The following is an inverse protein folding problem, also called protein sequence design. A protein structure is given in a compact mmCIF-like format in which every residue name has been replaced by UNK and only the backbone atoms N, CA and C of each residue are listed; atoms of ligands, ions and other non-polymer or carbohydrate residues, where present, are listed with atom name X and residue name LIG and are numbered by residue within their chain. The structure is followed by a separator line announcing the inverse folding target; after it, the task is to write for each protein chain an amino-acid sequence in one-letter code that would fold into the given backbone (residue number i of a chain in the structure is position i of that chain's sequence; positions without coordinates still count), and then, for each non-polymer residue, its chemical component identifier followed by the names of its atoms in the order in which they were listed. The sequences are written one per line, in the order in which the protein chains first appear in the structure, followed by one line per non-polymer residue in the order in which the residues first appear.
data_IF_991041257893
#
_entry.id   IF_991041257893
#
_cell.length_a   1.000
_cell.length_b   1.000
_cell.length_c   1.000
_cell.angle_alpha   90.00
_cell.angle_beta   90.00
_cell.angle_gamma   90.00
#
_symmetry.space_group_name_H-M   'P 1'
#
loop_
_entity.id
_entity.type
_entity.pdbx_description
1 polymer ?
#
# COMPACT_ATOMS: atom_id res chain seq x y z
N UNK A 1 0.78 5.42 39.50
CA UNK A 1 -0.14 4.06 38.36
C UNK A 1 -0.87 4.99 37.14
N UNK A 2 -0.74 4.91 35.85
CA UNK A 2 -1.46 5.67 35.08
C UNK A 2 -2.57 5.71 35.28
N UNK A 3 -3.73 6.62 35.47
CA UNK A 3 -4.86 6.94 34.84
C UNK A 3 -5.14 6.22 33.26
N UNK A 4 -4.39 6.32 32.38
CA UNK A 4 -4.51 6.19 31.03
C UNK A 4 -4.69 4.13 31.36
N UNK A 5 -4.03 3.08 32.28
CA UNK A 5 -4.57 1.85 32.40
C UNK A 5 -6.24 1.55 32.93
N UNK A 6 -6.99 2.68 33.80
CA UNK A 6 -7.43 2.69 34.27
C UNK A 6 -9.07 3.27 33.18
N UNK A 7 -8.59 3.87 32.94
CA UNK A 7 -9.67 3.99 31.47
C UNK A 7 -9.56 3.05 30.04
N UNK A 8 -8.79 2.69 30.12
CA UNK A 8 -8.54 1.59 29.31
C UNK A 8 -9.47 0.21 29.82
N UNK A 9 -8.99 0.11 30.76
CA UNK A 9 -10.39 -1.28 32.02
C UNK A 9 -11.31 -0.81 31.59
N UNK A 10 -12.00 0.63 32.55
CA UNK A 10 -12.93 0.91 32.43
C UNK A 10 -13.88 0.78 30.51
N UNK A 11 -13.56 1.18 29.90
CA UNK A 11 -13.98 1.73 28.18
C UNK A 11 -13.69 -0.13 27.83
N UNK A 12 -12.82 -1.27 28.44
CA UNK A 12 -13.23 -2.64 27.79
C UNK A 12 -14.26 -3.35 28.72
N UNK A 13 -14.69 -3.13 29.95
CA UNK A 13 -15.01 -3.34 30.85
C UNK A 13 -17.12 -3.42 30.49
N UNK A 14 -17.06 -1.83 29.80
CA UNK A 14 -18.45 -1.03 29.43
C UNK A 14 -18.51 -1.62 27.76
N UNK A 15 -18.06 -2.24 27.20
CA UNK A 15 -18.11 -3.03 25.62
C UNK A 15 -18.47 -4.62 25.75
N UNK A 16 -17.56 -4.94 26.69
CA UNK A 16 -17.37 -6.30 27.09
C UNK A 16 -18.99 -7.24 26.49
N UNK A 17 -19.93 -6.86 26.80
CA UNK A 17 -20.78 -7.15 26.72
C UNK A 17 -22.16 -6.52 25.02
N UNK A 18 -21.29 -5.93 24.84
CA UNK A 18 -22.00 -5.38 23.63
C UNK A 18 -21.59 -5.98 22.26
N UNK A 19 -22.29 -7.01 21.61
CA UNK A 19 -22.03 -7.64 20.79
C UNK A 19 -22.50 -6.70 19.47
N UNK A 20 -21.51 -6.46 18.54
CA UNK A 20 -21.76 -4.97 18.06
C UNK A 20 -22.85 -5.84 16.84
N UNK A 21 -23.55 -4.53 17.17
CA UNK A 21 -25.07 -5.14 15.43
C UNK A 21 -24.23 -5.66 14.38
N UNK A 22 -24.57 -6.70 13.99
CA UNK A 22 -23.61 -6.88 13.00
C UNK A 22 -24.04 -5.74 11.13
N UNK A 23 -25.36 -5.60 11.45
CA UNK A 23 -25.74 -4.24 10.14
C UNK A 23 -25.39 -2.54 10.67
N UNK A 24 -25.14 -2.50 11.84
CA UNK A 24 -24.74 -1.18 12.17
C UNK A 24 -22.87 -1.39 11.88
N UNK A 25 -22.12 -2.65 12.58
CA UNK A 25 -20.97 -3.00 11.47
C UNK A 25 -20.68 -2.67 9.75
N UNK A 26 -21.71 -3.74 9.29
CA UNK A 26 -21.80 -3.93 7.74
C UNK A 26 -21.74 -2.74 6.85
N UNK A 27 -22.67 -1.59 7.54
CA UNK A 27 -23.33 -0.16 7.19
C UNK A 27 -22.36 0.60 7.80
N UNK A 28 -21.66 0.53 8.16
CA UNK A 28 -20.25 1.17 8.21
C UNK A 28 -18.95 0.95 7.73
N UNK A 29 -18.96 -0.38 7.30
CA UNK A 29 -18.26 -0.78 6.51
C UNK A 29 -18.42 -0.41 4.84
N UNK A 30 -19.56 -0.48 4.58
CA UNK A 30 -20.19 0.09 3.11
C UNK A 30 -20.13 1.36 3.09
N UNK A 31 -20.11 2.73 4.43
CA UNK A 31 -19.96 3.89 4.51
C UNK A 31 -18.77 4.11 3.77
N UNK A 32 -17.57 3.97 4.71
CA UNK A 32 -16.15 3.69 4.44
C UNK A 32 -15.83 3.66 3.52
N UNK A 33 -16.17 2.36 2.51
CA UNK A 33 -15.79 1.65 1.34
C UNK A 33 -16.46 2.68 0.41
N UNK A 34 -17.70 3.11 0.61
CA UNK A 34 -18.00 4.41 -0.39
C UNK A 34 -17.46 5.60 -0.22
N UNK A 35 -17.30 5.77 1.02
CA UNK A 35 -16.02 7.37 0.91
C UNK A 35 -15.12 7.23 0.39
N UNK A 36 -14.24 6.18 0.43
CA UNK A 36 -13.11 5.61 -0.12
C UNK A 36 -13.23 5.89 -1.84
N UNK A 37 -13.99 5.06 -2.19
CA UNK A 37 -14.51 5.08 -3.66
C UNK A 37 -15.08 6.54 -4.33
N UNK A 38 -15.83 7.59 -3.68
CA UNK A 38 -15.54 8.71 -3.59
C UNK A 38 -14.39 9.77 -3.74
N UNK A 39 -13.98 9.37 -2.72
CA UNK A 39 -12.17 10.06 -2.98
C UNK A 39 -11.17 9.84 -4.27
N UNK A 40 -11.37 8.58 -4.32
CA UNK A 40 -10.33 8.20 -5.61
C UNK A 40 -11.06 8.96 -7.01
N UNK A 41 -12.28 9.08 -6.95
CA UNK A 41 -12.91 9.87 -8.21
C UNK A 41 -12.53 11.39 -7.71
N UNK A 42 -12.98 11.94 -6.64
CA UNK A 42 -12.46 13.51 -6.72
C UNK A 42 -11.29 13.87 -6.34
N UNK A 43 -9.98 13.25 -6.38
CA UNK A 43 -9.06 13.76 -6.67
C UNK A 43 -8.75 13.63 -7.98
N UNK A 44 -9.21 13.22 -9.46
CA UNK A 44 -9.27 13.77 -10.54
C UNK A 44 -9.27 15.11 -10.66
N UNK A 45 -10.19 15.71 -10.43
CA UNK A 45 -10.86 17.13 -10.85
C UNK A 45 -10.59 18.81 -10.21
N UNK A 46 -9.35 18.54 -9.35
CA UNK A 46 -8.92 19.49 -8.23
C UNK A 46 -7.46 19.78 -9.48
N UNK A 47 -7.28 19.87 -10.46
CA UNK A 47 -5.40 19.93 -11.07
C UNK A 47 -5.84 20.94 -12.28
N UNK A 48 -6.80 22.40 -11.91
CA UNK A 48 -6.87 22.92 -12.67
C UNK A 48 -7.20 24.35 -12.49
N UNK A 49 -6.37 25.46 -12.31
CA UNK A 49 -6.70 26.97 -12.46
C UNK A 49 -6.69 27.26 -11.11
N UNK A 50 -5.87 28.51 -10.92
CA UNK A 50 -5.20 29.86 -11.15
C UNK A 50 -3.60 30.21 -10.86
N UNK A 51 -3.05 30.86 -11.73
CA UNK A 51 -1.73 31.86 -11.23
C UNK A 51 -2.66 33.14 -10.65
N UNK A 52 -1.74 34.01 -9.47
CA UNK A 52 -1.38 35.26 -9.56
C UNK A 52 -1.10 35.44 -7.89
N UNK A 53 0.36 36.64 -7.71
CA UNK A 53 0.56 37.25 -6.92
C UNK A 53 -0.61 37.91 -5.67
N UNK A 54 0.74 37.74 -4.82
CA UNK A 54 1.21 39.31 -4.00
C UNK A 54 2.28 39.00 -2.84
N UNK A 55 3.50 39.76 -3.05
CA UNK A 55 4.71 40.23 -2.06
C UNK A 55 4.56 40.67 -0.81
N UNK A 56 3.88 40.45 0.34
CA UNK A 56 4.31 41.31 1.32
C UNK A 56 5.45 40.78 2.24
N UNK A 57 6.48 41.94 2.16
CA UNK A 57 7.40 41.70 3.17
C UNK A 57 6.73 41.86 4.21
N UNK A 58 7.62 41.46 5.49
CA UNK A 58 7.45 41.87 7.01
C UNK A 58 8.27 41.13 7.85
N UNK A 59 9.10 42.33 7.95
CA UNK A 59 10.22 42.35 9.07
C UNK A 59 9.70 42.46 10.46
N UNK A 60 10.05 41.74 11.48
CA UNK A 60 10.12 42.14 12.75
C UNK A 60 10.70 41.89 13.67
N UNK A 61 11.74 43.35 13.38
CA UNK A 61 12.67 43.94 14.35
C UNK A 61 11.92 43.91 15.70
N UNK A 62 12.62 43.53 16.63
CA UNK A 62 12.54 43.21 18.21
C UNK A 62 13.49 44.14 19.18
N UNK A 63 13.24 45.19 19.70
CA UNK A 63 13.75 46.42 20.39
C UNK A 63 14.78 45.81 21.37
N UNK A 64 16.28 46.33 21.03
CA UNK A 64 17.13 45.96 22.46
C UNK A 64 16.73 47.43 23.36
N UNK A 65 17.06 47.10 24.66
CA UNK A 65 16.55 48.11 25.85
C UNK A 65 17.79 47.79 26.38
N UNK A 66 19.03 48.50 26.33
CA UNK A 66 20.36 48.38 27.08
C UNK A 66 19.78 49.36 28.49
N UNK A 67 20.68 49.53 29.58
CA UNK A 67 21.81 49.76 29.94
C UNK A 67 22.48 48.74 31.21
N UNK A 68 23.74 48.43 30.74
CA UNK A 68 24.93 48.43 31.75
C UNK A 68 25.96 47.36 31.78
N UNK A 69 27.10 47.73 31.87
CA UNK A 69 28.71 46.97 31.53
C UNK A 69 28.67 46.48 32.65
N UNK A 70 29.44 44.78 31.93
CA UNK A 70 30.19 44.63 32.82
C UNK A 70 30.96 43.35 31.76
N UNK A 71 32.60 43.70 31.06
CA UNK A 71 33.25 42.71 31.41
C UNK A 71 32.66 41.12 32.15
N UNK A 72 32.47 40.35 31.55
CA UNK A 72 32.99 38.90 32.21
C UNK A 72 33.15 38.20 31.28
N UNK A 73 34.23 37.61 30.51
CA UNK A 73 34.78 36.05 30.15
C UNK A 73 34.59 34.93 30.83
N UNK A 74 32.94 34.64 30.66
CA UNK A 74 32.80 33.42 30.41
C UNK A 74 32.93 32.31 29.21
N UNK A 75 33.64 31.51 29.19
CA UNK A 75 33.85 30.54 28.66
C UNK A 75 32.62 29.27 28.61
N UNK A 76 31.70 29.28 27.12
CA UNK A 76 30.37 28.52 27.70
C UNK A 76 30.87 27.40 27.21
N UNK A 77 31.14 26.55 28.17
CA UNK A 77 31.59 24.70 27.37
C UNK A 77 30.16 24.79 26.91
N UNK A 78 30.24 24.26 26.05
CA UNK A 78 28.99 23.47 25.05
C UNK A 78 28.81 21.89 26.12
N UNK A 79 27.88 22.01 26.86
CA UNK A 79 27.84 20.66 26.68
C UNK A 79 27.79 19.79 25.89
N UNK A 80 28.05 18.36 25.33
CA UNK A 80 27.62 17.62 24.35
C UNK A 80 26.31 16.94 24.04
N UNK A 81 24.82 18.16 23.78
CA UNK A 81 23.94 18.05 23.17
C UNK A 81 24.12 16.58 22.65
N UNK A 82 23.91 15.92 23.16
CA UNK A 82 23.04 14.20 22.26
C UNK A 82 22.37 14.65 21.32
N UNK A 83 23.04 14.43 20.21
CA UNK A 83 22.19 13.46 18.95
C UNK A 83 21.42 12.56 19.72
N UNK A 84 19.76 12.64 19.40
CA UNK A 84 19.49 11.67 19.19
C UNK A 84 19.63 10.67 18.74
N UNK A 85 20.41 9.81 19.00
CA UNK A 85 20.54 8.09 17.88
C UNK A 85 19.34 7.66 18.11
N UNK A 86 18.29 7.99 17.02
CA UNK A 86 17.72 7.39 16.47
C UNK A 86 18.12 6.29 16.78
N UNK A 87 17.49 4.66 17.58
CA UNK A 87 17.99 3.89 17.79
C UNK A 87 17.12 3.21 16.28
N UNK A 88 18.03 3.03 15.24
CA UNK A 88 16.87 1.82 14.30
C UNK A 88 16.54 1.05 15.05
N UNK A 89 15.39 0.41 14.76
CA UNK A 89 14.71 -0.73 15.49
C UNK A 89 15.01 -1.54 14.66
N UNK A 90 15.42 -2.63 15.33
CA UNK A 90 15.77 -3.97 14.67
C UNK A 90 15.07 -4.98 14.19
N UNK A 91 13.86 -4.56 14.18
CA UNK A 91 12.70 -4.72 13.69
C UNK A 91 11.18 -4.18 13.72
N UNK A 92 10.53 -4.36 12.23
CA UNK A 92 9.38 -2.93 12.17
C UNK A 92 8.04 -3.77 12.68
N UNK A 93 7.75 -3.50 13.38
CA UNK A 93 6.50 -3.83 14.01
C UNK A 93 5.27 -4.80 12.90
N UNK A 94 4.36 -5.46 13.02
CA UNK A 94 3.51 -5.63 11.80
C UNK A 94 2.22 -4.42 11.96
N UNK A 95 2.17 -3.77 11.10
CA UNK A 95 1.43 -2.61 10.33
C UNK A 95 0.05 -3.21 10.78
N UNK A 96 -1.23 -2.61 10.82
CA UNK A 96 -2.36 -2.61 9.72
C UNK A 96 -2.11 -2.27 8.87
N UNK A 97 -3.34 -2.77 7.82
CA UNK A 97 -3.49 -3.08 6.44
C UNK A 97 -3.70 -1.01 5.95
N UNK A 98 -4.01 -0.43 7.20
CA UNK A 98 -4.83 1.23 7.10
C UNK A 98 -3.37 1.88 7.06
N UNK A 99 -2.33 1.06 7.85
CA UNK A 99 -0.83 2.32 8.40
C UNK A 99 0.33 1.59 7.45
N UNK A 100 -0.23 0.70 6.84
CA UNK A 100 0.81 0.37 5.36
C UNK A 100 0.74 1.20 4.44
N UNK A 101 -0.99 1.37 4.09
CA UNK A 101 -1.28 1.93 2.63
C UNK A 101 -0.90 3.86 2.94
N UNK A 102 -1.01 4.05 4.21
CA UNK A 102 -0.65 5.74 4.72
C UNK A 102 0.61 5.75 4.74
N UNK A 103 1.83 5.16 5.46
CA UNK A 103 2.88 4.46 5.05
C UNK A 103 3.29 5.33 3.45
N UNK A 104 2.92 4.10 3.08
CA UNK A 104 3.45 4.34 1.31
C UNK A 104 2.93 5.34 0.74
N UNK A 105 2.06 5.72 1.14
CA UNK A 105 1.44 7.40 0.48
C UNK A 105 2.62 8.05 0.35
N UNK A 106 2.94 8.49 1.99
CA UNK A 106 3.76 9.71 2.45
C UNK A 106 5.33 9.62 1.79
N UNK A 107 5.30 8.19 1.83
CA UNK A 107 7.33 7.94 1.52
C UNK A 107 7.11 8.15 -0.16
N UNK A 108 6.45 7.60 -0.69
CA UNK A 108 5.69 8.28 -2.50
C UNK A 108 5.87 9.89 -2.69
N UNK A 109 4.97 9.91 -1.61
CA UNK A 109 5.22 12.08 -1.59
C UNK A 109 5.90 12.76 -0.92
N UNK A 110 7.13 11.82 -0.28
CA UNK A 110 8.36 12.85 -0.09
C UNK A 110 9.65 11.89 -1.30
N UNK A 111 9.15 11.33 -2.74
CA UNK A 111 10.02 11.14 -3.67
C UNK A 111 11.18 10.13 -3.57
N UNK A 112 10.86 8.82 -2.36
CA UNK A 112 11.53 8.29 -1.97
C UNK A 112 11.13 7.01 -2.95
N UNK A 113 11.90 6.24 -3.73
CA UNK A 113 11.62 4.74 -4.15
C UNK A 113 11.82 3.23 -4.00
N UNK A 114 11.77 2.81 -4.63
CA UNK A 114 11.90 1.13 -4.27
C UNK A 114 13.75 1.24 -3.67
N UNK A 115 14.52 1.49 -4.47
CA UNK A 115 15.86 1.23 -4.20
C UNK A 115 16.05 1.93 -3.10
N UNK A 116 15.73 3.06 -2.84
CA UNK A 116 15.89 3.71 -1.75
C UNK A 116 15.11 2.71 0.03
N UNK A 117 13.92 2.11 -0.44
CA UNK A 117 13.92 1.01 0.47
C UNK A 117 14.50 0.20 0.81
N UNK A 118 14.99 -0.50 -0.19
CA UNK A 118 15.95 -1.90 -0.16
C UNK A 118 16.97 -0.95 0.55
N UNK A 119 17.71 0.19 0.39
CA UNK A 119 18.90 0.89 1.16
C UNK A 119 19.04 0.93 2.40
N UNK A 120 16.81 1.54 2.78
CA UNK A 120 17.24 1.91 4.21
C UNK A 120 16.62 0.52 5.14
N UNK A 121 16.40 -0.79 4.25
CA UNK A 121 16.49 -1.91 4.93
C UNK A 121 17.40 -2.29 5.94
N UNK A 122 18.90 -2.47 4.70
CA UNK A 122 20.32 -2.67 4.77
C UNK A 122 20.76 -1.71 5.96
N UNK A 123 20.35 -0.39 5.68
CA UNK A 123 20.79 0.64 7.09
C UNK A 123 20.05 0.36 8.15
N UNK A 124 18.71 -0.01 8.16
CA UNK A 124 18.36 -0.37 9.61
C UNK A 124 18.09 -1.89 9.98
N UNK A 125 18.87 -2.95 9.33
CA UNK A 125 19.28 -3.86 9.36
C UNK A 125 17.97 -4.95 9.39
N UNK A 126 17.24 -4.45 9.00
CA UNK A 126 15.73 -5.10 8.83
C UNK A 126 15.59 -6.00 7.72
N UNK A 127 15.55 -7.22 8.24
CA UNK A 127 14.90 -8.23 7.21
C UNK A 127 13.10 -8.33 7.25
N UNK A 128 13.30 -7.13 7.15
CA UNK A 128 11.52 -7.40 6.82
C UNK A 128 11.34 -7.40 5.33
N UNK A 129 9.60 -7.70 4.93
CA UNK A 129 9.36 -7.13 3.28
C UNK A 129 9.50 -5.66 2.89
N UNK A 130 10.03 -5.79 2.22
CA UNK A 130 10.58 -3.71 1.35
C UNK A 130 9.18 -3.42 1.62
N UNK A 131 7.65 -3.81 1.58
CA UNK A 131 6.41 -3.26 1.90
C UNK A 131 6.34 -2.47 3.01
N UNK A 132 7.07 -3.83 3.82
CA UNK A 132 7.05 -3.00 5.60
C UNK A 132 8.15 -1.44 5.71
N UNK A 133 9.20 -2.22 5.28
CA UNK A 133 9.95 -1.09 5.20
C UNK A 133 10.10 0.75 4.34
N UNK A 134 9.20 0.70 3.41
CA UNK A 134 7.91 1.70 2.73
C UNK A 134 7.52 2.52 3.75
N UNK A 135 6.70 1.58 4.57
CA UNK A 135 5.75 1.82 5.17
C UNK A 135 5.98 2.73 6.36
N UNK A 136 6.96 2.02 6.99
CA UNK A 136 7.67 2.25 8.20
C UNK A 136 8.26 3.90 8.22
N UNK A 137 8.99 3.94 6.40
CA UNK A 137 9.81 4.76 6.33
C UNK A 137 8.68 6.01 6.30
N UNK A 138 7.53 5.89 5.60
CA UNK A 138 6.53 6.88 5.48
C UNK A 138 5.86 7.52 6.73
N UNK A 139 5.96 6.66 7.50
CA UNK A 139 5.08 6.97 8.90
C UNK A 139 5.90 7.70 9.36
N UNK A 140 7.07 7.39 9.71
CA UNK A 140 8.37 8.35 10.13
C UNK A 140 8.49 9.95 9.71
N UNK A 141 7.83 9.99 8.21
CA UNK A 141 8.17 11.12 7.36
C UNK A 141 6.84 12.09 7.52
N UNK A 142 5.69 11.00 8.60
CA UNK A 142 3.94 11.78 8.99
C UNK A 142 4.64 12.28 10.18
N UNK A 143 5.66 11.62 10.92
CA UNK A 143 6.11 11.91 12.31
C UNK A 143 6.89 13.43 12.53
N UNK A 144 7.24 13.49 10.76
CA UNK A 144 8.55 15.23 11.09
C UNK A 144 9.67 14.69 11.08
N UNK A 145 10.07 13.31 11.05
CA UNK A 145 11.35 12.34 11.17
C UNK A 145 11.95 12.62 9.99
N UNK A 146 12.96 12.77 9.24
CA UNK A 146 13.73 12.78 8.35
C UNK A 146 14.79 11.50 8.45
N UNK A 147 14.10 10.89 6.79
CA UNK A 147 15.12 9.63 6.86
C UNK A 147 16.62 10.21 6.84
N UNK A 148 17.73 8.73 6.51
CA UNK A 148 18.95 8.67 6.88
C UNK A 148 19.79 9.52 5.70
N UNK A 149 19.15 9.29 4.50
CA UNK A 149 19.56 9.82 3.75
C UNK A 149 18.14 10.55 2.28
N UNK A 150 19.00 11.49 1.58
CA UNK A 150 17.26 12.62 1.00
C UNK A 150 16.82 11.16 0.19
N UNK A 151 15.72 11.40 -0.75
CA UNK A 151 14.88 10.72 -1.95
C UNK A 151 16.48 10.81 -2.66
N UNK A 152 16.53 9.78 -3.43
CA UNK A 152 17.27 10.02 -4.91
C UNK A 152 16.74 10.54 -5.80
N UNK A 153 16.85 11.68 -6.28
CA UNK A 153 16.02 12.33 -7.91
C UNK A 153 16.20 10.68 -8.49
N UNK A 154 14.72 10.73 -9.25
CA UNK A 154 14.43 9.89 -9.80
C UNK A 154 14.76 10.67 -11.04
N UNK A 155 15.75 10.20 -11.92
CA UNK A 155 15.81 10.06 -13.27
C UNK A 155 14.25 10.05 -13.58
N UNK A 156 13.80 11.00 -14.67
CA UNK A 156 12.62 11.15 -15.33
C UNK A 156 12.16 9.48 -15.68
N UNK A 157 11.47 9.40 -14.64
CA UNK A 157 10.48 8.09 -14.55
C UNK A 157 9.95 7.89 -16.17
N UNK A 158 10.38 7.27 -16.86
CA UNK A 158 9.69 6.86 -18.25
C UNK A 158 8.28 6.39 -17.76
N UNK A 159 6.86 7.95 -18.24
CA UNK A 159 5.56 7.68 -17.76
C UNK A 159 5.20 6.78 -17.87
N UNK A 160 4.71 6.04 -16.25
CA UNK A 160 4.49 4.92 -16.29
C UNK A 160 2.73 5.34 -16.90
N UNK A 161 2.20 4.46 -17.61
CA UNK A 161 1.22 5.04 -18.18
C UNK A 161 -0.22 4.52 -17.23
N UNK A 162 -0.17 5.58 -16.35
CA UNK A 162 -1.00 5.58 -15.37
C UNK A 162 -2.70 5.78 -16.14
N UNK A 163 -3.25 4.71 -15.58
CA UNK A 163 -4.76 4.42 -16.26
C UNK A 163 -4.92 3.05 -16.56
N UNK A 164 -6.36 2.72 -17.32
CA UNK A 164 -6.72 1.75 -17.55
C UNK A 164 -5.87 0.46 -18.41
N UNK A 165 -5.72 1.24 -19.07
CA UNK A 165 -4.20 -0.01 -19.80
C UNK A 165 -3.24 -0.10 -19.12
N UNK A 166 -2.48 0.32 -17.91
CA UNK A 166 -1.56 -0.40 -16.90
C UNK A 166 -2.20 -1.24 -16.09
N UNK A 167 -3.84 -1.47 -15.93
CA UNK A 167 -3.96 -1.89 -15.26
C UNK A 167 -4.44 -3.67 -15.77
N UNK A 168 -4.78 -3.45 -16.57
CA UNK A 168 -5.01 -4.53 -17.98
C UNK A 168 -3.47 -5.32 -18.22
N UNK A 169 -2.74 -4.61 -17.75
CA UNK A 169 -0.85 -5.19 -18.16
C UNK A 169 -0.61 -5.99 -16.72
N UNK A 170 -0.78 -5.19 -15.74
CA UNK A 170 -0.46 -5.75 -14.62
C UNK A 170 -1.73 -7.12 -14.08
N UNK A 171 -2.92 -6.81 -14.63
CA UNK A 171 -3.68 -8.22 -14.80
C UNK A 171 -3.16 -9.60 -15.30
N UNK A 172 -3.38 -9.28 -16.40
CA UNK A 172 -2.42 -10.18 -17.72
C UNK A 172 -0.90 -10.92 -16.91
N UNK A 173 -0.08 -10.10 -16.28
CA UNK A 173 1.04 -10.42 -15.53
C UNK A 173 0.41 -11.49 -14.55
N UNK A 174 -0.19 -10.99 -13.69
CA UNK A 174 -0.44 -12.30 -12.37
C UNK A 174 -1.61 -12.87 -12.52
N UNK A 175 -2.14 -12.83 -14.01
CA UNK A 175 -3.56 -13.98 -14.44
C UNK A 175 -2.41 -15.29 -15.01
N UNK A 176 -1.36 -14.72 -15.14
CA UNK A 176 -0.54 -15.60 -16.01
C UNK A 176 0.39 -16.70 -14.98
N UNK A 177 0.29 -15.99 -13.44
CA UNK A 177 0.68 -16.98 -12.08
C UNK A 177 2.09 -16.04 -12.66
N UNK A 178 2.65 -15.02 -12.81
CA UNK A 178 3.70 -14.52 -12.53
C UNK A 178 3.59 -13.79 -11.09
N UNK A 179 4.77 -13.82 -10.64
CA UNK A 179 4.83 -13.46 -9.35
C UNK A 179 6.03 -12.04 -9.52
N UNK A 180 6.35 -11.58 -8.22
CA UNK A 180 7.16 -10.37 -7.74
C UNK A 180 8.84 -11.21 -8.24
N UNK A 181 9.16 -12.39 -7.66
CA UNK A 181 10.24 -12.74 -7.92
C UNK A 181 10.80 -13.49 -9.49
N UNK A 182 9.51 -13.16 -9.98
CA UNK A 182 9.34 -13.46 -11.73
C UNK A 182 9.90 -12.31 -12.61
N UNK A 183 9.07 -10.86 -11.81
CA UNK A 183 9.42 -9.26 -12.13
C UNK A 183 10.51 -8.93 -11.83
N UNK A 184 11.23 -9.69 -10.84
CA UNK A 184 12.85 -8.67 -10.37
C UNK A 184 13.36 -9.75 -11.81
N UNK A 185 13.36 -11.03 -12.19
CA UNK A 185 14.25 -11.74 -13.03
C UNK A 185 14.10 -11.29 -13.80
N UNK A 186 12.90 -10.71 -14.47
CA UNK A 186 12.39 -9.97 -15.74
C UNK A 186 13.23 -8.73 -15.83
N UNK A 187 13.23 -8.51 -14.87
CA UNK A 187 13.81 -6.47 -14.86
C UNK A 187 15.15 -6.76 -15.05
N UNK A 188 16.10 -7.67 -14.71
CA UNK A 188 17.49 -7.97 -14.78
C UNK A 188 17.57 -8.19 -16.14
N UNK A 189 17.02 -9.13 -16.84
CA UNK A 189 17.05 -9.38 -18.48
C UNK A 189 16.84 -8.34 -19.36
N UNK A 190 16.15 -7.56 -18.83
CA UNK A 190 15.50 -6.54 -19.63
C UNK A 190 16.77 -5.18 -19.34
N UNK A 191 17.37 -5.26 -18.56
CA UNK A 191 18.02 -4.01 -18.11
C UNK A 191 17.13 -3.18 -17.60
N UNK A 192 16.33 -3.62 -17.12
CA UNK A 192 14.93 -2.32 -16.35
C UNK A 192 15.37 -1.93 -14.71
N UNK A 193 15.26 -0.82 -14.49
CA UNK A 193 16.03 -0.35 -12.91
C UNK A 193 14.41 -1.13 -11.66
N UNK A 194 13.37 -0.51 -12.27
CA UNK A 194 11.89 -1.11 -11.38
C UNK A 194 11.43 -2.48 -11.77
N UNK A 195 10.92 -3.21 -10.86
CA UNK A 195 10.66 -4.88 -10.88
C UNK A 195 9.29 -4.60 -11.50
N UNK A 196 8.38 -3.30 -10.95
CA UNK A 196 7.36 -2.60 -11.45
C UNK A 196 7.19 -2.55 -13.10
N UNK A 197 8.03 -1.94 -13.41
CA UNK A 197 8.13 -1.73 -14.95
C UNK A 197 8.36 -3.14 -16.11
N UNK A 198 9.40 -4.06 -15.34
CA UNK A 198 8.81 -5.54 -15.56
C UNK A 198 7.27 -6.01 -15.82
N UNK A 199 6.66 -5.61 -14.83
CA UNK A 199 5.33 -6.27 -14.68
C UNK A 199 4.37 -5.82 -15.86
N UNK A 200 4.48 -4.45 -15.95
CA UNK A 200 3.87 -3.69 -17.15
C UNK A 200 4.31 -4.31 -18.23
N UNK A 201 5.64 -4.21 -18.62
CA UNK A 201 5.83 -4.76 -20.01
C UNK A 201 6.03 -6.30 -20.46
N UNK A 202 5.86 -7.27 -19.02
CA UNK A 202 5.56 -8.67 -19.28
C UNK A 202 4.23 -8.40 -19.43
N UNK A 203 3.29 -7.91 -18.90
CA UNK A 203 1.94 -7.78 -18.78
C UNK A 203 1.36 -6.96 -20.33
N UNK A 204 2.13 -6.23 -21.33
CA UNK A 204 1.90 -5.91 -22.41
C UNK A 204 2.06 -7.01 -23.38
N UNK A 205 3.74 -7.84 -23.33
CA UNK A 205 3.59 -8.70 -24.07
C UNK A 205 3.22 -10.05 -23.74
N UNK A 206 2.10 -10.60 -22.69
CA UNK A 206 1.48 -11.42 -22.58
C UNK A 206 0.01 -10.77 -23.54
N UNK A 207 -0.23 -9.79 -23.10
CA UNK A 207 -1.61 -9.34 -23.85
C UNK A 207 -1.31 -9.44 -25.77
N UNK A 208 -0.24 -9.48 -26.20
CA UNK A 208 0.52 -9.61 -27.48
C UNK A 208 0.35 -11.23 -27.88
N UNK A 209 0.15 -11.60 -26.88
CA UNK A 209 0.61 -13.07 -26.74
C UNK A 209 1.99 -13.68 -27.30
N UNK A 210 2.63 -12.93 -27.01
CA UNK A 210 4.13 -13.14 -26.65
C UNK A 210 4.57 -13.67 -25.17
N UNK A 211 5.89 -15.01 -25.63
CA UNK A 211 5.86 -15.98 -24.32
C UNK A 211 7.38 -15.03 -24.03
N UNK A 212 7.31 -15.05 -22.47
CA UNK A 212 8.33 -14.55 -21.64
C UNK A 212 9.96 -15.14 -21.13
N UNK A 213 10.73 -14.57 -21.40
CA UNK A 213 12.02 -15.42 -21.15
C UNK A 213 12.24 -15.77 -19.38
N UNK A 214 11.42 -15.88 -18.59
CA UNK A 214 11.34 -16.63 -17.45
C UNK A 214 10.18 -17.21 -17.46
N UNK A 215 9.78 -18.42 -17.07
CA UNK A 215 8.33 -19.00 -16.76
C UNK A 215 7.58 -18.70 -15.74
N UNK A 216 6.57 -18.45 -15.09
CA UNK A 216 6.31 -18.59 -13.87
C UNK A 216 6.09 -20.30 -13.43
N UNK A 217 6.22 -20.33 -12.05
CA UNK A 217 6.23 -21.70 -11.57
C UNK A 217 4.62 -22.33 -11.75
N UNK A 218 4.85 -23.71 -12.07
CA UNK A 218 3.51 -24.23 -12.32
C UNK A 218 2.09 -24.08 -11.08
N UNK A 219 2.68 -24.24 -9.99
CA UNK A 219 1.62 -24.04 -8.86
C UNK A 219 0.95 -22.56 -8.36
N UNK A 220 1.74 -21.52 -9.09
CA UNK A 220 1.27 -19.88 -9.32
C UNK A 220 0.14 -19.90 -10.53
N UNK A 221 0.52 -20.65 -11.44
CA UNK A 221 -0.33 -20.79 -12.71
C UNK A 221 -1.35 -21.61 -12.47
N UNK A 222 -1.38 -22.10 -11.42
CA UNK A 222 -2.52 -23.09 -11.43
C UNK A 222 -3.43 -21.83 -10.20
N UNK A 223 -2.88 -21.54 -9.36
CA UNK A 223 -3.34 -20.49 -8.57
C UNK A 223 -4.09 -19.35 -8.85
N UNK A 224 -3.34 -18.55 -10.01
CA UNK A 224 -3.86 -17.44 -10.53
C UNK A 224 -4.94 -18.11 -11.50
N UNK A 225 -5.25 -19.30 -12.41
CA UNK A 225 -6.45 -19.64 -12.67
C UNK A 225 -7.42 -20.09 -11.97
N UNK A 226 -7.09 -20.56 -10.76
CA UNK A 226 -8.51 -20.69 -9.79
C UNK A 226 -8.88 -19.56 -8.86
N UNK A 227 -7.95 -18.45 -8.79
CA UNK A 227 -8.86 -16.75 -8.82
C UNK A 227 -9.64 -16.60 -9.93
N UNK A 228 -8.79 -16.30 -11.25
CA UNK A 228 -9.88 -15.80 -12.28
C UNK A 228 -10.82 -16.55 -11.98
N UNK A 229 -11.25 -17.73 -11.87
CA UNK A 229 -12.61 -18.51 -11.71
C UNK A 229 -13.12 -18.25 -10.64
N UNK A 230 -12.76 -18.14 -9.39
CA UNK A 230 -13.43 -17.42 -8.22
C UNK A 230 -13.75 -15.99 -8.53
N UNK A 231 -13.07 -15.31 -8.73
CA UNK A 231 -13.42 -14.01 -9.57
C UNK A 231 -14.59 -13.89 -10.71
N UNK A 232 -14.34 -14.59 -11.67
CA UNK A 232 -15.28 -14.86 -12.91
C UNK A 232 -16.92 -15.19 -12.34
N UNK A 233 -16.82 -15.95 -10.95
CA UNK A 233 -18.04 -16.38 -10.60
C UNK A 233 -18.45 -15.57 -9.73
N UNK A 234 -17.66 -14.30 -8.82
CA UNK A 234 -18.26 -13.15 -8.02
C UNK A 234 -18.64 -12.42 -9.17
N UNK A 235 -18.14 -12.05 -10.08
CA UNK A 235 -18.41 -10.77 -11.15
C UNK A 235 -18.96 -11.17 -11.94
N UNK A 236 -20.08 -12.42 -11.89
CA UNK A 236 -21.30 -12.60 -12.40
C UNK A 236 -22.65 -12.48 -11.14
N UNK A 237 -21.91 -12.40 -10.15
CA UNK A 237 -23.27 -11.62 -9.47
C UNK A 237 -22.85 -12.91 -8.32
N UNK A 238 -22.70 -13.99 -8.19
CA UNK A 238 -23.08 -15.27 -7.34
C UNK A 238 -21.97 -14.52 -5.57
N UNK A 239 -23.11 -15.46 -4.71
CA UNK A 239 -22.60 -15.13 -3.80
C UNK A 239 -21.86 -16.25 -2.72
N UNK A 240 -21.42 -16.17 -1.51
CA UNK A 240 -20.70 -17.86 -0.89
C UNK A 240 -22.24 -18.38 -0.80
N UNK A 241 -23.21 -17.98 -0.40
CA UNK A 241 -24.40 -18.64 0.19
C UNK A 241 -24.76 -19.75 -1.81
N UNK A 242 -24.66 -18.80 -2.23
CA UNK A 242 -24.85 -19.72 -3.47
C UNK A 242 -23.79 -20.91 -3.76
N UNK A 243 -22.50 -20.53 -3.83
CA UNK A 243 -21.58 -21.59 -3.80
C UNK A 243 -21.92 -22.65 -2.96
N UNK A 244 -22.60 -22.67 -1.81
CA UNK A 244 -22.87 -23.62 -0.51
C UNK A 244 -23.91 -24.29 -1.21
N UNK A 245 -24.88 -23.69 -1.89
CA UNK A 245 -26.14 -24.55 -2.94
C UNK A 245 -25.23 -25.36 -3.59
N UNK A 246 -24.39 -24.66 -4.78
CA UNK A 246 -23.68 -25.08 -5.95
C UNK A 246 -23.23 -26.73 -5.45
N UNK A 247 -22.39 -26.67 -3.94
CA UNK A 247 -21.39 -27.57 -3.93
C UNK A 247 -22.33 -28.56 -3.12
N UNK A 248 -23.93 -28.35 -3.14
CA UNK A 248 -24.61 -29.52 -2.41
C UNK A 248 -25.24 -30.43 -4.12
N UNK A 249 -25.31 -29.29 -4.80
CA UNK A 249 -26.29 -29.72 -6.37
C UNK A 249 -25.23 -30.16 -6.96
N UNK A 250 -23.83 -30.60 -6.73
CA UNK A 250 -22.71 -30.97 -7.53
C UNK A 250 -22.30 -31.34 -6.89
N UNK A 251 -22.21 -32.36 -5.82
CA UNK A 251 -21.77 -32.77 -4.62
C UNK A 251 -20.20 -32.77 -4.89
N UNK A 252 -19.67 -31.57 -4.51
CA UNK A 252 -18.53 -30.93 -3.72
C UNK A 252 -18.05 -30.86 -2.56
N UNK A 253 -16.88 -31.14 -2.33
CA UNK A 253 -16.44 -30.96 -0.94
C UNK A 253 -16.86 -30.11 0.01
N UNK A 254 -16.88 -29.15 -0.54
CA UNK A 254 -16.95 -27.58 0.15
C UNK A 254 -17.37 -26.48 -0.82
N UNK A 255 -17.77 -25.18 -0.38
CA UNK A 255 -17.99 -23.76 -1.73
C UNK A 255 -16.70 -23.41 -2.10
N UNK A 256 -15.47 -23.21 -1.43
CA UNK A 256 -14.80 -22.90 -2.54
C UNK A 256 -14.51 -23.78 -3.94
N UNK A 257 -14.22 -25.34 -3.61
CA UNK A 257 -14.46 -26.19 -4.82
C UNK A 257 -15.84 -25.46 -5.85
N UNK A 258 -16.75 -25.04 -5.36
CA UNK A 258 -18.31 -24.55 -5.98
C UNK A 258 -17.93 -23.62 -7.04
N UNK A 259 -17.16 -22.18 -5.96
CA UNK A 259 -16.34 -21.47 -6.55
C UNK A 259 -15.64 -21.22 -7.86
N UNK A 260 -14.56 -22.83 -7.70
CA UNK A 260 -13.55 -23.02 -8.92
C UNK A 260 -14.43 -23.29 -10.29
N UNK A 261 -15.44 -24.29 -10.00
CA UNK A 261 -16.18 -25.05 -10.67
C UNK A 261 -17.03 -24.11 -11.50
N UNK A 262 -18.20 -23.81 -10.68
CA UNK A 262 -18.74 -22.20 -11.38
C UNK A 262 -18.03 -21.43 -12.38
N UNK A 263 -17.26 -20.57 -11.72
CA UNK A 263 -16.29 -19.88 -12.64
C UNK A 263 -15.47 -20.14 -13.59
N UNK A 264 -15.14 -21.26 -13.82
CA UNK A 264 -14.86 -22.56 -14.59
C UNK A 264 -16.38 -22.58 -16.08
N UNK A 265 -17.37 -22.85 -15.13
CA UNK A 265 -18.71 -23.09 -16.70
C UNK A 265 -18.64 -21.81 -17.03
N UNK A 266 -19.05 -20.59 -15.84
CA UNK A 266 -19.31 -19.22 -16.36
C UNK A 266 -18.29 -18.78 -17.38
N UNK A 267 -16.87 -18.68 -17.38
CA UNK A 267 -15.47 -18.50 -18.41
C UNK A 267 -16.00 -19.58 -19.19
N UNK A 268 -16.88 -20.48 -19.60
CA UNK A 268 -16.92 -21.58 -20.61
C UNK A 268 -18.24 -21.37 -21.84
N UNK A 269 -19.19 -19.94 -20.70
CA UNK A 269 -20.34 -19.46 -21.58
C UNK A 269 -21.90 -20.61 -20.94
N UNK A 270 -21.31 -21.47 -19.95
CA UNK A 270 -22.85 -22.24 -19.57
C UNK A 270 -23.13 -21.27 -18.40
N UNK A 271 -24.40 -21.56 -17.89
CA UNK A 271 -25.19 -20.99 -17.17
C UNK A 271 -24.94 -22.14 -16.37
N UNK A 272 -25.33 -21.49 -14.77
CA UNK A 272 -24.99 -21.90 -13.89
C UNK A 272 -26.74 -22.89 -13.30
N UNK A 273 -26.95 -23.98 -12.52
CA UNK A 273 -28.16 -24.23 -12.31
C UNK A 273 -28.70 -23.36 -11.02
N UNK A 274 -28.40 -22.47 -10.51
CA UNK A 274 -29.02 -21.38 -9.70
C UNK A 274 -28.62 -20.02 -10.00
N UNK A 275 -29.61 -19.27 -10.53
CA UNK A 275 -29.59 -17.68 -10.24
C UNK A 275 -28.89 -17.09 -9.67
N UNK A 276 -27.77 -15.92 -9.53
CA UNK A 276 -27.12 -15.13 -8.16
C UNK A 276 -28.23 -14.54 -7.78
#
# INVERSE_FOLDING_TARGET
MTEHADQLREAFEIHENDTPDPVAVYARVQELSGKYKRRRRGFQVAGGAALAGLAVAGIVTVPNLLPGNARNTSSVSFPAGAVPTSAAPSAIPSLSEADLEKGWAAYFAAGYDYDDAVKLSELWHVKAPIGNVKAEAGLRLLAGETLPFPATPNAPEPTRPAGPAADKQLDAFFGAGYTWDEAVRLAKIWHLSDPSDAKVMAGKKLLAGETLPVQPKPANVKAAKEEKQVAAFFNKGYSVEDAVKLAKIWHLKDAWSAKIEGGKRILAGQSLPIKP
#
